data_IF_150825565337
#
_entry.id   IF_150825565337
#
_cell.length_a   1.000
_cell.length_b   1.000
_cell.length_c   1.000
_cell.angle_alpha   90.00
_cell.angle_beta   90.00
_cell.angle_gamma   90.00
#
_symmetry.space_group_name_H-M   'P 1'
#
loop_
_entity.id
_entity.type
_entity.pdbx_description
1 polymer ?
#
# COMPACT_ATOMS: atom_id res chain seq x y z
N UNK A 1 4.05 28.32 -6.17
CA UNK A 1 4.38 27.50 -4.40
C UNK A 1 5.13 26.12 -5.06
N UNK A 2 4.02 25.29 -5.57
CA UNK A 2 4.36 23.85 -5.89
C UNK A 2 5.71 23.78 -6.91
N UNK A 3 5.94 24.84 -7.69
CA UNK A 3 7.18 24.76 -7.83
C UNK A 3 8.37 24.88 -7.22
N UNK A 4 8.29 25.76 -5.91
CA UNK A 4 9.47 26.05 -5.24
C UNK A 4 9.62 24.92 -3.96
N UNK A 5 8.56 23.85 -3.84
CA UNK A 5 8.42 22.60 -3.17
C UNK A 5 9.28 21.79 -4.10
N UNK A 6 9.22 21.70 -5.37
CA UNK A 6 9.61 20.98 -5.67
C UNK A 6 11.09 20.87 -6.65
N UNK A 7 11.30 22.43 -6.40
CA UNK A 7 13.02 23.35 -6.58
C UNK A 7 13.97 22.65 -5.43
N UNK A 8 13.00 22.51 -4.16
CA UNK A 8 14.12 22.72 -2.67
C UNK A 8 14.26 20.72 -2.40
N UNK A 9 13.39 19.91 -3.67
CA UNK A 9 13.07 18.87 -3.13
C UNK A 9 14.35 17.46 -3.82
N UNK A 10 14.87 17.02 -2.85
CA UNK A 10 16.31 16.49 -3.31
C UNK A 10 16.41 15.62 -4.36
N UNK A 11 17.05 15.47 -5.51
CA UNK A 11 17.12 14.75 -6.92
C UNK A 11 16.39 13.08 -6.48
N UNK A 12 17.12 12.49 -5.61
CA UNK A 12 17.37 11.28 -5.39
C UNK A 12 15.90 10.94 -5.03
N UNK A 13 14.94 11.52 -4.70
CA UNK A 13 13.25 11.94 -4.49
C UNK A 13 12.63 11.31 -6.09
N UNK A 14 13.09 12.09 -6.90
CA UNK A 14 12.43 11.73 -8.25
C UNK A 14 13.22 10.57 -8.66
N UNK A 15 14.47 9.86 -8.60
CA UNK A 15 15.37 8.83 -8.91
C UNK A 15 14.37 7.81 -8.24
N UNK A 16 13.66 7.83 -7.14
CA UNK A 16 13.02 6.63 -5.99
C UNK A 16 11.60 7.11 -6.94
N UNK A 17 11.14 7.67 -7.19
CA UNK A 17 9.72 7.98 -7.67
C UNK A 17 9.87 7.64 -9.37
N UNK A 18 10.98 7.19 -10.23
CA UNK A 18 11.28 6.83 -11.28
C UNK A 18 10.93 4.97 -10.81
N UNK A 19 12.45 5.13 -10.44
CA UNK A 19 12.02 3.46 -9.80
C UNK A 19 10.91 3.00 -9.26
N UNK A 20 9.91 3.53 -8.94
CA UNK A 20 8.69 2.90 -8.08
C UNK A 20 7.51 3.15 -9.42
N UNK A 21 7.95 4.29 -10.29
CA UNK A 21 6.84 3.58 -11.63
C UNK A 21 7.43 2.60 -12.62
N UNK A 22 8.57 2.70 -12.49
CA UNK A 22 9.20 1.38 -13.07
C UNK A 22 8.16 -0.04 -12.54
N UNK A 23 8.96 -0.14 -11.31
CA UNK A 23 8.21 -1.22 -10.48
C UNK A 23 7.17 -1.55 -10.61
N UNK A 24 5.95 -0.37 -10.39
CA UNK A 24 4.89 0.08 -10.59
C UNK A 24 3.93 -0.80 -12.16
N UNK A 25 4.94 -0.52 -12.58
CA UNK A 25 4.79 -1.34 -14.12
C UNK A 25 5.04 -2.25 -14.64
N UNK A 26 6.10 -2.92 -14.11
CA UNK A 26 6.12 -4.62 -13.94
C UNK A 26 5.29 -5.04 -12.97
N UNK A 27 4.98 -4.15 -12.00
CA UNK A 27 3.59 -5.02 -11.17
C UNK A 27 2.47 -5.12 -11.99
N UNK A 28 2.21 -4.21 -12.98
CA UNK A 28 1.04 -4.33 -14.37
C UNK A 28 1.26 -5.34 -15.07
N UNK A 29 2.24 -5.78 -14.78
CA UNK A 29 2.30 -7.32 -15.90
C UNK A 29 2.46 -8.64 -15.42
N UNK A 30 1.78 -9.61 -16.21
CA UNK A 30 1.54 -10.81 -15.96
C UNK A 30 2.76 -11.47 -15.18
N UNK A 31 2.68 -12.02 -14.17
CA UNK A 31 4.08 -12.62 -13.36
C UNK A 31 3.31 -13.58 -12.73
N UNK A 32 4.70 -14.92 -12.31
CA UNK A 32 4.47 -16.22 -11.71
C UNK A 32 5.36 -16.00 -9.95
N UNK A 33 4.59 -15.51 -9.16
CA UNK A 33 4.78 -15.28 -7.85
C UNK A 33 4.63 -16.66 -7.14
N UNK A 34 5.49 -16.83 -6.44
CA UNK A 34 5.26 -17.64 -5.08
C UNK A 34 4.22 -17.76 -4.10
N UNK A 35 3.38 -18.50 -3.48
CA UNK A 35 2.15 -18.17 -2.69
C UNK A 35 2.77 -17.79 -1.21
N UNK A 36 3.86 -18.18 -0.75
CA UNK A 36 3.99 -17.95 0.41
C UNK A 36 4.10 -15.95 0.14
N UNK A 37 5.09 -15.51 -1.02
CA UNK A 37 5.63 -14.56 -1.45
C UNK A 37 4.46 -13.59 -1.87
N UNK A 38 3.36 -13.86 -2.40
CA UNK A 38 1.74 -13.28 -2.25
C UNK A 38 1.42 -12.56 -1.49
N UNK A 39 1.66 -13.07 0.27
CA UNK A 39 0.72 -13.53 1.35
C UNK A 39 2.19 -12.73 2.35
N UNK A 40 3.06 -12.80 2.12
CA UNK A 40 4.12 -12.26 3.19
C UNK A 40 4.70 -10.69 2.84
N UNK A 41 4.57 -9.96 1.38
CA UNK A 41 4.36 -9.13 1.49
C UNK A 41 4.06 -7.90 1.53
N UNK A 42 2.65 -8.12 1.44
CA UNK A 42 1.42 -7.27 1.53
C UNK A 42 1.46 -7.04 3.07
N UNK A 43 1.54 -7.99 3.68
CA UNK A 43 1.47 -8.23 5.08
C UNK A 43 2.49 -7.33 5.81
N UNK A 44 4.09 -7.46 5.56
CA UNK A 44 5.26 -6.99 5.88
C UNK A 44 4.86 -5.43 5.56
N UNK A 45 4.21 -4.78 4.43
CA UNK A 45 3.90 -3.63 4.03
C UNK A 45 2.80 -3.27 5.33
N UNK A 46 1.95 -3.69 5.36
CA UNK A 46 0.88 -3.03 6.06
C UNK A 46 1.31 -3.56 7.56
N UNK A 47 2.38 -4.52 7.81
CA UNK A 47 2.75 -4.12 9.41
C UNK A 47 4.08 -3.24 9.46
N UNK A 48 4.39 -2.74 8.14
CA UNK A 48 5.29 -1.53 8.16
C UNK A 48 4.72 -0.31 8.58
N UNK A 49 3.51 -0.24 7.18
CA UNK A 49 2.81 0.98 7.77
C UNK A 49 1.88 1.19 9.06
N UNK A 50 1.46 0.09 9.81
CA UNK A 50 0.81 0.36 10.74
C UNK A 50 1.87 0.96 11.51
N UNK A 51 2.79 -0.23 11.65
CA UNK A 51 4.32 0.96 12.77
C UNK A 51 5.05 2.25 12.65
N UNK A 52 4.52 2.60 11.08
CA UNK A 52 4.89 4.09 10.78
C UNK A 52 4.04 5.69 11.57
N UNK A 53 2.83 4.83 11.11
CA UNK A 53 1.66 5.46 12.41
C UNK A 53 1.64 5.22 13.71
N UNK A 54 1.83 4.61 14.03
CA UNK A 54 2.35 4.31 15.61
C UNK A 54 2.99 5.04 15.96
N UNK A 55 4.55 5.08 15.70
CA UNK A 55 5.71 5.78 16.05
C UNK A 55 5.43 7.33 15.83
N UNK A 56 4.88 7.34 14.37
CA UNK A 56 4.64 9.10 14.22
C UNK A 56 3.54 9.41 15.07
N UNK A 57 2.23 8.84 15.52
CA UNK A 57 1.42 9.59 15.90
C UNK A 57 1.65 9.17 17.92
N UNK A 58 2.60 8.58 18.13
CA UNK A 58 2.61 8.80 19.50
C UNK A 58 1.80 7.50 20.06
N UNK A 59 1.38 6.87 19.28
CA UNK A 59 0.57 5.80 19.45
C UNK A 59 -1.05 6.66 20.14
N UNK A 60 -1.33 7.72 19.28
CA UNK A 60 -2.42 8.02 19.44
C UNK A 60 -4.15 6.93 19.11
N UNK A 61 -5.11 7.18 19.79
CA UNK A 61 -5.99 6.56 19.34
C UNK A 61 -6.58 6.57 18.64
N UNK A 62 -7.03 7.54 18.34
CA UNK A 62 -7.87 7.99 16.92
C UNK A 62 -6.83 7.56 15.49
N UNK A 63 -5.37 8.09 15.27
CA UNK A 63 -4.82 7.60 14.07
C UNK A 63 -4.71 5.92 14.03
N UNK A 64 -4.63 5.06 15.13
CA UNK A 64 -4.37 3.87 14.97
C UNK A 64 -6.49 3.69 14.55
N UNK A 65 -7.40 4.01 15.24
CA UNK A 65 -8.55 3.80 14.98
C UNK A 65 -8.74 3.84 13.19
N UNK A 66 -8.67 4.88 12.63
CA UNK A 66 -8.53 5.39 11.57
C UNK A 66 -7.86 4.74 10.72
N UNK A 67 -6.65 4.35 10.99
CA UNK A 67 -5.43 3.30 9.97
C UNK A 67 -7.03 1.89 10.25
N UNK A 68 -6.99 1.30 11.11
CA UNK A 68 -8.05 0.11 11.32
C UNK A 68 -9.12 0.45 10.50
N UNK A 69 -10.07 1.68 10.72
CA UNK A 69 -11.29 1.75 9.85
C UNK A 69 -10.84 1.54 8.32
N UNK A 70 -9.74 2.01 7.98
CA UNK A 70 -9.48 2.15 6.46
C UNK A 70 -8.90 0.79 6.22
N UNK A 71 -8.56 -0.30 6.59
CA UNK A 71 -8.31 -1.38 6.16
C UNK A 71 -9.48 -1.99 6.14
N UNK A 72 -10.00 -1.99 7.63
CA UNK A 72 -11.87 -2.63 7.09
C UNK A 72 -12.46 -2.35 5.88
N UNK A 73 -12.75 -0.83 5.33
CA UNK A 73 -12.73 -0.16 4.15
C UNK A 73 -12.38 -0.93 2.58
N UNK A 74 -11.02 -0.67 2.87
CA UNK A 74 -9.97 -1.40 1.97
C UNK A 74 -10.26 -3.20 1.36
N UNK A 75 -10.49 -3.80 2.88
CA UNK A 75 -11.26 -5.09 2.48
C UNK A 75 -12.75 -4.77 1.91
N UNK A 76 -13.59 -4.34 2.66
CA UNK A 76 -14.53 -4.59 2.01
C UNK A 76 -14.86 -4.02 0.26
N UNK A 77 -14.04 -3.25 0.07
CA UNK A 77 -13.87 -2.50 -1.07
C UNK A 77 -13.49 -3.66 -2.38
N UNK A 78 -13.14 -4.28 -1.82
CA UNK A 78 -11.89 -5.43 -2.54
C UNK A 78 -12.45 -6.54 -2.54
N UNK A 79 -13.48 -6.72 -1.75
CA UNK A 79 -14.38 -7.52 -1.71
C UNK A 79 -15.44 -7.85 -2.45
N UNK A 80 -15.96 -6.30 -2.51
CA UNK A 80 -17.01 -6.07 -3.79
C UNK A 80 -16.65 -6.55 -5.02
N UNK A 81 -15.29 -5.91 -5.34
CA UNK A 81 -14.78 -6.35 -7.27
C UNK A 81 -13.52 -7.10 -6.45
N UNK A 82 -13.92 -8.26 -6.53
CA UNK A 82 -12.93 -9.10 -6.14
C UNK A 82 -11.72 -9.97 -7.47
N UNK A 83 -10.36 -9.56 -7.16
CA UNK A 83 -9.94 -9.72 -8.30
C UNK A 83 -9.78 -10.96 -9.61
N UNK A 84 -10.00 -11.22 -10.69
CA UNK A 84 -10.68 -12.16 -11.80
C UNK A 84 -9.34 -12.41 -12.21
N UNK A 85 -9.35 -13.56 -12.90
CA UNK A 85 -7.97 -14.07 -14.08
C UNK A 85 -7.05 -14.72 -13.46
N UNK A 86 -6.76 -15.22 -12.33
CA UNK A 86 -5.94 -16.25 -11.30
C UNK A 86 -6.04 -17.81 -12.24
N UNK A 87 -4.59 -17.94 -12.54
CA UNK A 87 -4.39 -19.34 -13.09
C UNK A 87 -3.85 -19.99 -12.25
N UNK A 88 -3.90 -21.24 -12.24
CA UNK A 88 -2.68 -22.17 -11.10
C UNK A 88 -2.11 -22.64 -11.90
N UNK A 89 -0.58 -22.44 -12.26
CA UNK A 89 0.27 -23.51 -12.61
C UNK A 89 0.93 -24.45 -11.76
N UNK A 90 1.37 -25.25 -12.55
CA UNK A 90 1.94 -26.51 -11.99
C UNK A 90 2.61 -26.15 -10.97
N UNK A 91 2.66 -26.81 -9.52
CA UNK A 91 3.48 -26.74 -8.81
C UNK A 91 3.14 -25.66 -7.31
N UNK A 92 3.53 -24.50 -6.67
CA UNK A 92 3.49 -24.13 -5.60
C UNK A 92 3.33 -22.29 -6.37
N UNK A 93 3.10 -21.93 -7.56
CA UNK A 93 3.44 -20.86 -8.08
C UNK A 93 1.85 -20.50 -8.53
N UNK A 94 1.90 -19.00 -8.45
CA UNK A 94 0.34 -18.61 -8.79
C UNK A 94 0.72 -17.58 -9.99
N UNK A 95 0.05 -17.88 -11.32
CA UNK A 95 -0.09 -16.73 -12.27
C UNK A 95 -0.61 -15.91 -12.15
N UNK A 96 -0.51 -14.63 -11.93
CA UNK A 96 -1.57 -13.06 -11.26
C UNK A 96 -1.10 -12.45 -12.89
N UNK A 97 -2.75 -12.18 -13.13
CA UNK A 97 -2.92 -11.18 -14.27
C UNK A 97 -2.51 -10.14 -14.01
N UNK A 98 -1.63 -9.43 -14.57
CA UNK A 98 -1.48 -7.94 -14.24
C UNK A 98 -2.58 -6.80 -14.11
N UNK A 99 -2.14 -5.99 -12.88
CA UNK A 99 -3.34 -5.24 -12.38
C UNK A 99 -2.30 -3.94 -12.26
N UNK A 100 -3.70 -2.70 -13.11
CA UNK A 100 -3.08 -1.30 -12.24
C UNK A 100 -3.19 -0.75 -11.13
N UNK A 101 -3.97 -1.65 -10.14
CA UNK A 101 -4.37 -1.39 -8.66
C UNK A 101 -2.89 -1.64 -7.71
N UNK A 102 -2.19 -2.21 -8.05
CA UNK A 102 -0.77 -2.18 -7.14
C UNK A 102 0.00 -1.33 -7.65
N UNK A 103 0.13 -0.94 -8.88
CA UNK A 103 0.97 0.37 -9.66
C UNK A 103 0.12 1.74 -8.84
N UNK A 104 -1.44 1.53 -8.69
CA UNK A 104 -1.84 3.21 -8.16
C UNK A 104 -1.47 3.65 -6.68
N UNK A 105 -1.72 1.78 -6.16
CA UNK A 105 -1.40 2.19 -4.49
C UNK A 105 0.18 2.31 -4.19
N UNK A 106 0.98 1.51 -4.91
CA UNK A 106 2.50 2.36 -5.13
C UNK A 106 2.84 3.60 -4.77
N UNK A 107 2.41 4.67 -6.03
CA UNK A 107 2.22 5.78 -6.37
C UNK A 107 1.59 6.57 -5.37
N UNK A 108 0.09 6.31 -4.75
CA UNK A 108 -0.54 6.77 -4.35
C UNK A 108 0.40 6.76 -2.84
N UNK A 109 0.80 5.75 -2.16
CA UNK A 109 2.08 5.54 -1.20
C UNK A 109 3.06 6.37 -0.90
N UNK A 110 3.63 6.64 -2.51
CA UNK A 110 4.50 7.68 -2.53
C UNK A 110 4.22 8.86 -2.49
N UNK A 111 3.19 9.57 -2.71
CA UNK A 111 3.04 10.82 -3.20
C UNK A 111 2.28 10.81 -1.60
N UNK A 112 1.98 10.26 -0.83
CA UNK A 112 0.73 10.27 0.57
C UNK A 112 1.95 10.50 1.25
N UNK A 113 2.89 10.14 1.39
CA UNK A 113 3.86 10.23 2.12
C UNK A 113 5.02 11.53 1.99
N UNK A 114 5.05 11.44 0.59
CA UNK A 114 5.69 12.50 0.27
C UNK A 114 5.33 13.71 0.91
N UNK A 115 3.98 14.12 0.17
CA UNK A 115 3.02 14.80 1.40
C UNK A 115 2.60 15.13 2.58
N UNK A 116 2.70 14.27 3.13
CA UNK A 116 2.89 13.89 4.43
C UNK A 116 4.37 14.98 5.45
N UNK A 117 5.47 14.68 4.97
CA UNK A 117 6.69 15.15 5.20
C UNK A 117 6.98 16.64 4.78
N UNK A 118 6.31 17.03 3.35
CA UNK A 118 6.14 18.01 2.92
C UNK A 118 5.63 19.04 3.72
N UNK A 119 3.85 18.72 4.10
CA UNK A 119 3.16 19.32 5.05
C UNK A 119 4.23 19.29 6.33
N UNK A 120 4.56 18.45 7.42
CA UNK A 120 5.44 18.68 8.49
C UNK A 120 7.17 19.31 8.06
N UNK A 121 6.90 19.61 7.20
CA UNK A 121 8.17 20.38 6.28
C UNK A 121 7.97 21.82 6.88
N UNK A 122 7.03 22.30 6.28
CA UNK A 122 6.15 23.51 6.43
C UNK A 122 5.45 23.86 7.42
N UNK A 123 4.82 23.28 7.73
CA UNK A 123 3.80 23.15 8.96
C UNK A 123 4.16 22.23 10.26
N UNK A 124 5.27 22.62 10.48
CA UNK A 124 5.48 21.72 12.00
C UNK A 124 4.07 21.70 12.60
N UNK A 125 3.82 22.81 12.74
CA UNK A 125 2.95 23.70 13.91
C UNK A 125 1.66 21.95 13.79
N UNK A 126 1.23 21.76 12.15
CA UNK A 126 0.34 20.55 12.00
C UNK A 126 0.54 19.11 12.86
N UNK A 127 1.72 18.84 12.74
CA UNK A 127 2.76 17.37 13.71
C UNK A 127 1.43 17.04 15.16
N UNK A 128 0.87 17.78 15.91
CA UNK A 128 0.27 17.19 17.53
C UNK A 128 -0.72 17.62 16.87
N UNK A 129 -1.64 18.06 15.54
CA UNK A 129 -3.26 17.50 15.23
C UNK A 129 -3.48 16.54 14.57
N UNK A 130 -4.76 16.00 16.16
CA UNK A 130 -5.47 15.08 16.02
C UNK A 130 -5.70 14.58 14.32
N UNK A 131 -6.63 15.61 14.19
CA UNK A 131 -7.17 15.30 12.82
C UNK A 131 -5.79 14.87 11.36
N UNK A 132 -4.99 15.94 11.40
CA UNK A 132 -3.86 15.36 10.40
C UNK A 132 -3.20 14.31 10.20
N UNK A 133 -3.17 13.73 11.96
CA UNK A 133 -2.75 12.18 11.61
C UNK A 133 -3.71 11.19 11.74
N UNK A 134 -5.12 11.31 11.91
CA UNK A 134 -5.90 10.75 11.80
C UNK A 134 -6.28 10.27 10.24
N UNK A 135 -6.00 11.61 9.48
CA UNK A 135 -6.30 11.34 8.03
C UNK A 135 -5.24 10.57 7.23
N UNK A 136 -3.53 11.22 7.47
CA UNK A 136 -2.86 10.22 7.04
C UNK A 136 -2.56 9.17 7.61
N UNK A 137 -3.09 8.48 8.75
CA UNK A 137 -3.46 6.98 8.95
C UNK A 137 -4.46 6.56 8.32
N UNK A 138 -5.50 6.92 8.13
CA UNK A 138 -6.68 6.64 7.30
C UNK A 138 -6.34 5.93 5.61
N UNK A 139 -5.57 7.24 5.19
CA UNK A 139 -5.11 7.26 3.72
C UNK A 139 -3.85 6.08 3.71
N UNK A 140 -2.52 5.83 4.61
CA UNK A 140 -1.58 4.96 4.41
C UNK A 140 -2.47 3.72 4.78
N UNK A 141 -3.84 3.63 5.51
CA UNK A 141 -4.57 2.40 5.74
C UNK A 141 -5.03 1.57 5.06
N UNK A 142 -6.09 2.68 3.68
CA UNK A 142 -6.45 2.10 2.90
C UNK A 142 -5.62 2.01 1.78
N UNK A 143 -4.67 2.49 1.29
CA UNK A 143 -3.13 1.94 0.50
C UNK A 143 -3.13 0.67 0.35
N UNK A 144 -2.47 0.24 1.63
CA UNK A 144 -1.94 -0.74 2.07
C UNK A 144 -3.10 -1.78 2.50
N UNK A 145 -3.86 -1.23 2.80
CA UNK A 145 -5.20 -2.45 2.91
C UNK A 145 -5.54 -3.01 1.71
N UNK A 146 -5.93 -1.99 0.45
CA UNK A 146 -6.07 -2.84 -0.63
C UNK A 146 -5.08 -3.59 -0.99
N UNK A 147 -3.55 -3.53 -1.03
CA UNK A 147 -2.74 -4.79 -1.62
C UNK A 147 -2.98 -5.53 -0.37
N UNK A 148 -3.39 -5.67 0.97
CA UNK A 148 -3.23 -6.93 1.64
C UNK A 148 -4.67 -7.73 1.56
N UNK A 149 -5.51 -6.98 1.29
CA UNK A 149 -7.43 -7.88 0.91
C UNK A 149 -6.90 -8.01 -0.32
N UNK A 150 -6.34 -7.49 -1.58
CA UNK A 150 -6.42 -8.33 -2.97
C UNK A 150 -5.51 -9.86 -2.77
N UNK A 151 -4.42 -9.52 -2.09
CA UNK A 151 -3.40 -10.68 -1.37
C UNK A 151 -4.16 -12.49 -0.82
N UNK A 152 -4.91 -11.80 0.11
CA UNK A 152 -5.70 -12.56 1.07
C UNK A 152 -6.89 -13.11 0.10
N UNK A 153 -7.68 -12.82 -0.83
CA UNK A 153 -8.66 -12.95 -1.21
C UNK A 153 -8.12 -13.29 -2.42
N UNK A 154 -6.85 -13.20 -3.74
CA UNK A 154 -6.20 -13.91 -4.27
C UNK A 154 -6.02 -15.75 -3.74
N UNK A 155 -4.97 -15.34 -2.83
CA UNK A 155 -5.26 -16.29 -1.90
C UNK A 155 -6.01 -17.46 -1.57
N UNK A 156 -7.13 -17.16 -1.19
CA UNK A 156 -8.45 -17.45 -0.59
C UNK A 156 -8.96 -18.54 -1.76
N UNK A 157 -8.79 -17.42 -3.01
CA UNK A 157 -9.35 -18.14 -4.59
C UNK A 157 -8.88 -19.24 -5.63
N UNK A 158 -7.39 -19.20 -4.71
CA UNK A 158 -6.41 -20.38 -5.29
C UNK A 158 -6.38 -22.06 -4.37
N UNK A 159 -7.30 -22.73 -4.82
CA UNK A 159 -7.36 -24.07 -4.07
C UNK A 159 -6.18 -24.01 -3.88
N UNK A 160 -6.01 -25.01 -3.16
CA UNK A 160 -4.64 -26.37 -1.70
C UNK A 160 -4.72 -27.49 -3.29
N UNK A 161 -3.96 -27.39 -4.13
CA UNK A 161 -3.32 -28.74 -4.48
C UNK A 161 -3.54 -29.67 -3.25
N UNK A 162 -4.53 -29.84 -2.59
CA UNK A 162 -4.22 -31.02 -1.23
C UNK A 162 -3.40 -31.94 -1.73
N UNK A 163 -2.14 -32.29 -1.68
CA UNK A 163 -1.21 -32.77 -1.43
C UNK A 163 -1.68 -34.45 -2.51
N UNK A 164 -1.64 -34.50 -3.64
CA UNK A 164 -1.06 -36.19 -3.90
C UNK A 164 0.16 -36.46 -3.96
#
# INVERSE_FOLDING_TARGET
>A
MLASILSHTSTWVFVVFAGLILLGLRQAQPRTVSRRRLILLPLAVAGYSLYGVATASGYSPPALAAWLLAMAMAFLLTRSAPPTGVHVEAGDSVRVPGSWLPMAVIVGLFVSRYAYHVMLAIHPEVRPATGFMALFSFVFGLLGGLLLSRSILLAARTPRLAAA
#
